data_IF_836881356201
#
_entry.id   IF_836881356201
#
_cell.length_a   1.000
_cell.length_b   1.000
_cell.length_c   1.000
_cell.angle_alpha   90.00
_cell.angle_beta   90.00
_cell.angle_gamma   90.00
#
_symmetry.space_group_name_H-M   'P 1'
#
loop_
_entity.id
_entity.type
_entity.pdbx_description
1 polymer ?
#
# COMPACT_ATOMS: atom_id res chain seq x y z
N UNK A 1 -5.67 -7.02 -3.63
CA UNK A 1 -5.85 -9.20 -4.04
C UNK A 1 -5.04 -9.57 -3.32
N UNK A 2 -5.43 -10.20 -2.46
CA UNK A 2 -4.20 -11.29 -1.96
C UNK A 2 -4.18 -12.12 -2.52
N UNK A 3 -3.08 -12.94 -2.58
CA UNK A 3 -2.96 -14.48 -2.94
C UNK A 3 -3.31 -15.23 -2.10
N UNK A 4 -4.14 -15.71 -1.96
CA UNK A 4 -4.87 -16.70 -1.06
C UNK A 4 -4.04 -17.93 -0.31
N UNK A 5 -3.68 -18.45 0.98
CA UNK A 5 -3.44 -19.03 1.84
C UNK A 5 -3.89 -20.69 0.48
N UNK A 6 -2.16 -21.35 0.64
CA UNK A 6 -2.17 -22.82 -0.08
C UNK A 6 -2.00 -22.15 -1.62
N UNK A 7 -2.27 -21.26 -2.36
CA UNK A 7 -2.34 -21.51 -3.97
C UNK A 7 -0.85 -21.37 -4.04
N UNK A 8 0.07 -20.63 -3.98
CA UNK A 8 1.18 -20.89 -4.38
C UNK A 8 2.00 -22.29 -3.63
N UNK A 9 2.59 -22.48 -4.36
CA UNK A 9 3.54 -23.82 -4.55
C UNK A 9 4.93 -23.04 -3.79
N UNK A 10 5.19 -24.11 -2.87
CA UNK A 10 6.28 -24.18 -1.63
C UNK A 10 7.32 -23.51 -2.11
N UNK A 11 7.80 -24.07 -2.84
CA UNK A 11 8.96 -23.35 -3.75
C UNK A 11 8.90 -21.51 -3.97
N UNK A 12 8.00 -21.40 -4.59
CA UNK A 12 7.32 -19.97 -4.66
C UNK A 12 6.92 -19.03 -3.56
N UNK A 13 6.34 -19.58 -2.42
CA UNK A 13 6.45 -19.11 -0.67
C UNK A 13 7.86 -18.73 -0.18
N UNK A 14 8.64 -19.65 -0.50
CA UNK A 14 10.24 -19.59 0.36
C UNK A 14 10.70 -18.32 -0.79
N UNK A 15 10.80 -18.30 -1.93
CA UNK A 15 11.24 -17.35 -2.66
C UNK A 15 10.84 -15.86 -2.72
N UNK A 16 9.42 -15.86 -2.10
CA UNK A 16 8.94 -14.45 -1.51
C UNK A 16 9.11 -13.93 -0.27
N UNK A 17 9.30 -14.83 0.04
CA UNK A 17 9.71 -14.64 1.80
C UNK A 17 11.20 -14.29 1.79
N UNK A 18 12.10 -14.86 1.05
CA UNK A 18 13.42 -14.56 0.80
C UNK A 18 13.52 -13.24 -0.03
N UNK A 19 13.29 -12.53 -0.80
CA UNK A 19 13.00 -11.58 -1.18
C UNK A 19 12.33 -10.46 -0.25
N UNK A 20 11.22 -10.10 0.62
CA UNK A 20 10.64 -9.67 1.29
C UNK A 20 11.72 -9.24 2.27
N UNK A 21 11.92 -10.80 3.26
CA UNK A 21 12.85 -10.34 3.72
C UNK A 21 14.01 -9.38 4.26
N UNK A 22 14.64 -8.94 3.36
CA UNK A 22 15.82 -7.76 3.40
C UNK A 22 14.96 -6.65 3.91
N UNK A 23 13.80 -6.06 2.82
CA UNK A 23 13.27 -5.17 2.69
C UNK A 23 12.25 -4.68 4.06
N UNK A 24 12.00 -5.60 4.67
CA UNK A 24 11.15 -5.81 6.01
C UNK A 24 11.95 -5.46 6.95
N UNK A 25 13.30 -6.08 6.73
CA UNK A 25 14.48 -6.05 8.09
C UNK A 25 15.17 -4.75 8.19
N UNK A 26 15.24 -4.08 6.77
CA UNK A 26 15.80 -2.71 7.21
C UNK A 26 14.68 -1.67 7.74
N UNK A 27 13.61 -1.95 7.25
CA UNK A 27 12.06 -1.14 7.21
C UNK A 27 12.27 -1.48 8.81
N UNK A 28 12.72 -2.35 9.56
CA UNK A 28 12.40 -2.74 11.20
C UNK A 28 13.57 -1.79 11.54
N UNK A 29 14.46 -1.73 11.11
CA UNK A 29 15.97 -0.96 11.72
C UNK A 29 15.74 0.36 11.05
N UNK A 30 15.81 0.99 10.86
CA UNK A 30 14.94 2.32 10.55
C UNK A 30 14.07 3.00 10.83
N UNK A 31 13.25 2.23 11.18
CA UNK A 31 11.50 2.27 12.42
C UNK A 31 12.63 2.21 13.74
N UNK A 32 13.10 1.30 14.26
CA UNK A 32 13.53 1.49 15.50
C UNK A 32 14.95 2.59 16.08
N UNK A 33 15.39 2.46 14.97
CA UNK A 33 16.34 3.99 15.18
C UNK A 33 15.67 5.26 15.18
N UNK A 34 14.34 5.59 14.26
CA UNK A 34 13.84 6.80 14.39
C UNK A 34 12.77 6.96 15.57
N UNK A 35 12.58 5.90 16.14
CA UNK A 35 11.80 5.68 17.56
C UNK A 35 12.75 6.14 18.59
N UNK A 36 14.18 5.39 18.51
CA UNK A 36 14.95 5.69 19.94
C UNK A 36 15.45 7.47 19.80
N UNK A 37 15.14 7.82 18.29
CA UNK A 37 15.84 9.39 18.17
C UNK A 37 14.43 10.43 19.03
N UNK A 38 13.03 9.94 18.44
CA UNK A 38 11.96 10.47 18.96
C UNK A 38 11.00 9.27 19.46
N UNK A 39 10.67 9.36 20.77
CA UNK A 39 10.08 8.11 21.44
C UNK A 39 8.48 8.91 21.31
N UNK A 40 8.26 9.75 20.87
CA UNK A 40 6.45 10.37 20.69
C UNK A 40 6.27 9.65 19.08
N UNK A 41 6.81 9.27 18.30
CA UNK A 41 6.64 9.18 17.35
C UNK A 41 6.24 7.43 17.47
N UNK A 42 5.91 6.64 18.49
CA UNK A 42 5.92 4.96 18.53
C UNK A 42 4.02 5.19 18.63
N UNK A 43 2.92 6.10 19.62
CA UNK A 43 1.94 6.04 19.55
C UNK A 43 1.62 6.53 18.29
N UNK A 44 2.14 7.30 17.43
CA UNK A 44 1.78 7.96 15.95
C UNK A 44 1.86 6.38 14.91
N UNK A 45 2.86 5.80 15.26
CA UNK A 45 3.57 4.49 14.23
C UNK A 45 2.41 3.77 14.43
N UNK A 46 2.10 3.42 15.61
CA UNK A 46 0.84 2.09 16.35
C UNK A 46 -0.51 2.72 15.70
N UNK A 47 -0.59 3.66 15.85
CA UNK A 47 -2.31 4.43 15.19
C UNK A 47 -2.28 4.21 14.27
N UNK A 48 -1.32 4.55 13.37
CA UNK A 48 -1.31 4.33 12.28
C UNK A 48 -1.30 3.02 11.21
N UNK A 49 -0.38 2.11 12.37
CA UNK A 49 -0.45 0.92 11.54
C UNK A 49 -2.06 0.14 11.76
N UNK A 50 -2.85 0.65 13.05
CA UNK A 50 -4.47 0.00 13.19
C UNK A 50 -5.08 0.93 12.44
N UNK A 51 -4.79 2.17 12.28
CA UNK A 51 -5.51 2.90 10.87
C UNK A 51 -5.47 2.42 9.33
N UNK A 52 -4.60 2.07 9.22
CA UNK A 52 -4.60 1.23 7.80
C UNK A 52 -5.16 -0.13 7.95
N UNK A 53 -5.19 -0.49 8.61
CA UNK A 53 -5.49 -1.89 9.27
C UNK A 53 -7.41 -2.40 9.17
N UNK A 54 -7.42 -1.42 9.83
CA UNK A 54 -8.97 -0.85 9.98
C UNK A 54 -9.82 -0.35 8.37
N UNK A 55 -9.24 0.75 7.75
CA UNK A 55 -9.33 1.15 6.72
C UNK A 55 -9.35 -0.37 5.62
N UNK A 56 -8.43 -1.18 5.24
CA UNK A 56 -8.45 -2.39 5.19
C UNK A 56 -9.40 -3.29 5.13
N UNK A 57 -10.27 -3.15 6.42
CA UNK A 57 -11.16 -3.91 6.65
C UNK A 57 -12.60 -3.59 5.91
N UNK A 58 -12.66 -2.15 5.91
CA UNK A 58 -13.69 -1.56 5.28
C UNK A 58 -14.19 -1.69 4.07
N UNK A 59 -15.39 -2.60 3.81
CA UNK A 59 -15.98 -2.92 2.63
C UNK A 59 -16.25 -1.51 1.46
N UNK A 60 -15.37 -1.82 0.59
CA UNK A 60 -16.12 -0.78 -0.68
C UNK A 60 -16.63 -1.63 -1.44
N UNK A 61 -18.02 -0.72 -2.01
CA UNK A 61 -18.85 -1.67 -3.08
C UNK A 61 -18.12 -1.25 -4.36
N UNK A 62 -17.65 -2.42 -5.18
CA UNK A 62 -17.04 -2.15 -6.30
C UNK A 62 -18.25 -2.58 -7.52
N UNK A 63 -17.81 -1.61 -8.43
CA UNK A 63 -18.34 -1.27 -9.62
C UNK A 63 -19.09 -2.68 -10.14
N UNK A 64 -18.48 -4.44 -9.99
CA UNK A 64 -18.93 -5.31 -10.84
C UNK A 64 -19.28 -6.17 -9.77
N UNK A 65 -19.68 -5.44 -8.28
CA UNK A 65 -20.69 -6.64 -7.39
C UNK A 65 -20.11 -7.15 -6.38
N UNK A 66 -18.69 -7.15 -6.66
CA UNK A 66 -17.69 -7.79 -5.81
C UNK A 66 -17.38 -7.17 -4.21
N UNK A 67 -17.06 -7.56 -3.47
CA UNK A 67 -16.58 -6.75 -2.48
C UNK A 67 -15.25 -6.74 -2.23
N UNK A 68 -14.45 -5.31 -2.29
CA UNK A 68 -13.11 -4.77 -2.39
C UNK A 68 -12.73 -3.97 -1.26
N UNK A 69 -11.54 -4.29 -0.43
CA UNK A 69 -11.48 -3.41 0.48
C UNK A 69 -9.99 -2.19 0.33
N UNK A 70 -10.00 -0.91 0.85
CA UNK A 70 -8.83 -0.45 0.32
C UNK A 70 -7.44 -0.51 0.80
N UNK A 71 -6.54 -0.51 0.33
CA UNK A 71 -5.17 -1.44 0.36
C UNK A 71 -4.19 -0.24 1.78
N UNK A 72 -4.55 1.00 1.93
CA UNK A 72 -4.26 2.19 2.60
C UNK A 72 -2.65 2.20 2.15
N UNK A 73 -1.72 1.32 1.50
CA UNK A 73 -0.37 1.51 0.88
C UNK A 73 0.55 2.62 1.13
N UNK A 74 -0.58 3.78 0.02
CA UNK A 74 -0.44 4.67 -0.59
C UNK A 74 -0.32 5.54 0.13
N UNK A 75 -1.32 6.08 1.52
CA UNK A 75 -1.49 6.94 2.53
C UNK A 75 -0.09 6.44 3.29
N UNK A 76 0.48 4.95 3.63
CA UNK A 76 1.13 4.63 4.52
C UNK A 76 2.61 4.67 3.87
N UNK A 77 2.66 4.85 2.78
CA UNK A 77 4.10 5.21 2.02
C UNK A 77 4.41 6.93 2.30
N UNK A 78 3.19 7.40 1.92
CA UNK A 78 3.56 8.85 2.03
C UNK A 78 3.80 9.70 3.76
N UNK A 79 3.34 8.83 4.56
CA UNK A 79 3.18 9.23 5.68
C UNK A 79 4.71 9.01 6.52
N UNK A 80 5.11 7.95 5.97
CA UNK A 80 6.35 7.31 6.82
C UNK A 80 7.13 6.52 6.25
N UNK A 81 7.22 6.64 4.64
CA UNK A 81 8.55 6.35 4.13
C UNK A 81 7.62 4.99 3.28
N UNK A 82 8.44 4.54 2.34
CA UNK A 82 7.76 3.11 1.87
C UNK A 82 8.48 2.34 2.76
N UNK A 83 10.09 1.74 3.45
CA UNK A 83 11.00 0.66 4.25
C UNK A 83 10.30 1.24 5.62
N UNK A 84 8.97 1.89 6.51
CA UNK A 84 8.35 1.76 7.53
C UNK A 84 7.17 1.34 6.82
N UNK A 85 6.22 1.72 6.20
CA UNK A 85 5.48 0.95 5.30
C UNK A 85 5.15 -0.58 5.40
N UNK A 86 6.73 -1.35 4.66
CA UNK A 86 6.92 -2.43 4.42
C UNK A 86 6.47 -3.09 6.11
N UNK A 87 7.31 -2.39 7.01
CA UNK A 87 6.63 -3.28 8.53
C UNK A 87 5.28 -2.89 8.74
N UNK A 88 4.73 -2.04 8.58
CA UNK A 88 3.13 -1.52 8.98
C UNK A 88 2.57 -2.49 7.87
N UNK A 89 2.88 -3.38 6.84
CA UNK A 89 2.17 -4.04 5.96
C UNK A 89 2.28 -5.34 6.18
N UNK A 90 3.35 -5.70 6.55
CA UNK A 90 3.34 -7.00 7.03
C UNK A 90 2.78 -7.51 8.30
N UNK A 91 2.56 -6.48 9.10
CA UNK A 91 1.76 -6.31 10.35
C UNK A 91 0.34 -6.82 10.19
N UNK A 92 0.02 -5.83 9.24
CA UNK A 92 -1.48 -5.54 8.52
C UNK A 92 -1.94 -7.02 8.13
N UNK A 93 -0.88 -7.33 7.31
CA UNK A 93 -1.35 -8.49 6.54
C UNK A 93 -1.40 -10.06 6.87
N UNK A 94 -0.44 -9.65 7.88
CA UNK A 94 -0.70 -11.05 9.26
C UNK A 94 -1.87 -11.08 10.20
N UNK A 95 -2.57 -10.07 10.49
CA UNK A 95 -4.15 -9.59 11.01
C UNK A 95 -4.30 -10.11 9.99
N UNK A 96 -4.88 -9.51 8.95
CA UNK A 96 -5.88 -9.84 7.61
C UNK A 96 -5.81 -11.30 7.84
N UNK A 97 -4.65 -11.83 7.90
CA UNK A 97 -4.88 -14.03 7.17
C UNK A 97 -5.34 -14.24 8.55
N UNK A 98 -4.95 -13.64 9.68
CA UNK A 98 -5.46 -14.20 11.05
C UNK A 98 -6.75 -13.98 11.53
N UNK A 99 -7.35 -12.98 11.29
CA UNK A 99 -8.79 -12.27 11.54
C UNK A 99 -9.59 -12.11 10.74
N UNK A 100 -9.23 -12.08 9.40
CA UNK A 100 -10.37 -11.66 8.28
C UNK A 100 -9.74 -12.95 7.39
N UNK A 101 -9.36 -13.77 7.46
CA UNK A 101 -9.10 -15.03 6.87
C UNK A 101 -8.82 -14.49 5.12
N UNK A 102 -8.08 -13.94 5.46
CA UNK A 102 -7.90 -12.76 3.77
C UNK A 102 -6.48 -12.65 3.40
N UNK A 103 -5.85 -13.24 2.37
CA UNK A 103 -4.25 -13.57 2.16
C UNK A 103 -4.23 -15.06 2.58
N UNK A 104 -2.95 -14.84 3.23
CA UNK A 104 -2.56 -16.26 3.60
C UNK A 104 -1.07 -16.21 4.72
N UNK A 105 -0.87 -16.87 4.97
CA UNK A 105 0.37 -17.03 5.88
C UNK A 105 1.76 -17.72 5.55
N UNK A 106 1.43 -18.54 4.06
CA UNK A 106 2.35 -18.99 3.30
C UNK A 106 2.83 -18.10 2.32
N UNK A 107 1.53 -17.52 1.79
CA UNK A 107 1.77 -16.22 0.70
C UNK A 107 1.93 -14.96 1.16
N UNK A 108 2.16 -14.94 2.39
CA UNK A 108 2.62 -13.81 3.28
C UNK A 108 3.57 -13.27 2.39
N UNK A 109 4.96 -13.84 1.93
CA UNK A 109 6.33 -13.40 1.79
C UNK A 109 5.74 -12.94 0.04
N UNK A 110 4.68 -13.18 -0.93
CA UNK A 110 4.26 -12.68 -1.79
C UNK A 110 3.56 -11.45 -1.63
N UNK A 111 2.47 -11.37 -1.13
CA UNK A 111 1.63 -10.05 -0.28
C UNK A 111 2.43 -9.26 -0.28
N UNK A 112 3.45 -9.36 0.85
CA UNK A 112 4.52 -8.27 1.51
C UNK A 112 5.40 -7.53 0.27
N UNK A 113 5.06 -8.72 -0.47
CA UNK A 113 6.12 -8.07 -1.47
C UNK A 113 5.80 -7.37 -2.59
N UNK A 114 4.37 -7.35 -3.08
CA UNK A 114 3.32 -6.78 -3.81
C UNK A 114 2.80 -5.71 -2.95
N UNK A 115 2.26 -5.66 -1.68
CA UNK A 115 1.20 -4.82 -1.43
C UNK A 115 2.26 -4.23 -0.14
N UNK A 116 3.45 -4.13 0.30
CA UNK A 116 4.05 -4.08 1.55
C UNK A 116 5.23 -3.28 0.80
N UNK A 117 5.62 -3.88 -0.56
CA UNK A 117 7.15 -3.27 -0.76
C UNK A 117 6.88 -2.49 -2.35
N UNK A 118 6.41 -3.14 -3.16
CA UNK A 118 6.42 -2.55 -4.40
C UNK A 118 5.17 -1.40 -4.34
N UNK A 119 4.44 -1.65 -4.16
CA UNK A 119 2.82 -0.42 -4.25
C UNK A 119 3.55 0.40 -3.51
N UNK A 120 3.87 0.50 -2.15
CA UNK A 120 4.53 1.71 -1.26
C UNK A 120 5.25 2.21 -2.24
N UNK A 121 6.75 1.70 -2.63
CA UNK A 121 7.93 2.16 -3.33
C UNK A 121 6.98 3.33 -4.38
N UNK A 122 6.20 3.00 -5.46
CA UNK A 122 6.38 3.33 -6.62
C UNK A 122 5.01 4.22 -5.84
N UNK A 123 3.98 4.36 -5.15
CA UNK A 123 3.10 6.04 -4.33
C UNK A 123 4.11 6.67 -3.98
N UNK A 124 5.03 6.10 -3.39
CA UNK A 124 6.44 7.22 -2.87
C UNK A 124 7.02 7.70 -3.77
N UNK A 125 7.49 7.15 -4.87
CA UNK A 125 8.12 7.76 -5.92
C UNK A 125 6.77 8.68 -6.71
N UNK A 126 5.61 8.54 -7.09
CA UNK A 126 5.04 8.89 -7.88
C UNK A 126 4.49 10.34 -6.72
N UNK A 127 4.39 10.22 -5.57
CA UNK A 127 3.98 11.33 -4.60
C UNK A 127 5.59 12.50 -4.43
N UNK A 128 6.57 11.85 -4.76
CA UNK A 128 8.04 12.94 -4.56
C UNK A 128 7.91 13.45 -6.04
N UNK A 129 7.68 12.87 -7.38
CA UNK A 129 7.96 13.45 -8.40
C UNK A 129 6.76 14.39 -8.95
N UNK A 130 5.48 14.48 -8.09
CA UNK A 130 4.46 15.50 -7.98
C UNK A 130 4.67 16.14 -6.90
N UNK A 131 5.45 15.94 -5.89
CA UNK A 131 5.91 16.94 -5.27
C UNK A 131 6.82 18.18 -5.73
N UNK A 132 7.77 17.41 -6.49
CA UNK A 132 9.11 18.43 -6.88
C UNK A 132 8.20 19.16 -8.14
N UNK A 133 7.17 18.50 -8.93
CA UNK A 133 6.91 19.77 -9.84
C UNK A 133 5.56 20.49 -9.51
N UNK A 134 5.86 20.45 -7.99
CA UNK A 134 4.39 21.66 -7.04
C UNK A 134 2.91 21.71 -7.75
N UNK A 135 2.63 19.97 -7.72
CA UNK A 135 1.22 19.63 -8.53
C UNK A 135 0.41 19.93 -7.02
N UNK A 136 -0.63 19.78 -7.08
CA UNK A 136 -1.46 20.13 -5.67
C UNK A 136 -1.65 18.82 -4.75
N UNK A 137 -1.49 18.95 -3.78
CA UNK A 137 -1.18 17.66 -2.49
C UNK A 137 -2.27 16.75 -2.77
N UNK A 138 -3.64 16.99 -2.93
CA UNK A 138 -4.59 16.17 -2.78
C UNK A 138 -4.49 15.26 -4.02
N UNK A 139 -4.51 15.73 -5.28
CA UNK A 139 -4.08 15.17 -6.91
C UNK A 139 -2.27 14.32 -6.36
N UNK A 140 -1.36 14.70 -5.83
CA UNK A 140 -0.15 14.00 -5.21
C UNK A 140 -0.80 12.54 -4.50
N UNK A 141 -1.32 12.71 -3.87
CA UNK A 141 -1.62 11.43 -2.19
C UNK A 141 -3.46 10.68 -4.03
N UNK A 142 -3.58 11.29 -4.91
CA UNK A 142 -4.29 10.40 -5.41
C UNK A 142 -3.95 9.53 -6.63
N UNK A 143 -2.66 10.00 -7.45
CA UNK A 143 -1.84 9.31 -7.75
C UNK A 143 -0.72 8.60 -7.59
N UNK A 144 -0.42 8.78 -5.84
CA UNK A 144 0.16 7.83 -5.71
C UNK A 144 -0.30 6.90 -4.77
N UNK A 145 -1.57 7.08 -4.26
CA UNK A 145 -2.23 5.53 -4.41
C UNK A 145 -2.90 4.72 -5.58
N UNK A 146 -3.39 5.39 -6.42
CA UNK A 146 -3.91 4.63 -7.49
C UNK A 146 -2.30 3.93 -8.48
N UNK A 147 -0.95 4.15 -8.45
CA UNK A 147 -0.40 3.93 -8.78
C UNK A 147 0.12 3.02 -8.09
N UNK A 148 0.27 2.61 -6.54
CA UNK A 148 1.07 1.92 -5.80
C UNK A 148 -0.33 0.60 -5.60
N UNK A 149 -1.67 0.72 -6.35
CA UNK A 149 -2.48 -0.22 -6.53
C UNK A 149 -1.97 -0.67 -7.40
N UNK A 150 -2.46 -0.20 -9.17
CA UNK A 150 -1.60 -0.82 -10.03
C UNK A 150 -0.52 -1.68 -10.23
N UNK A 151 0.72 -1.16 -9.35
CA UNK A 151 1.77 -1.73 -9.73
C UNK A 151 1.80 -2.93 -8.36
N UNK A 152 0.95 -2.95 -7.13
CA UNK A 152 0.08 -4.02 -6.72
C UNK A 152 0.26 -5.28 -7.44
N UNK A 153 -0.77 -4.41 -8.38
CA UNK A 153 -1.59 -5.87 -9.13
C UNK A 153 -0.69 -6.51 -10.09
N UNK A 154 0.09 -5.46 -11.09
CA UNK A 154 0.96 -5.65 -11.87
C UNK A 154 2.13 -7.10 -11.24
N UNK A 155 2.59 -6.50 -10.13
CA UNK A 155 3.49 -7.51 -9.82
C UNK A 155 2.49 -9.11 -8.71
N UNK A 156 1.71 -9.04 -8.34
CA UNK A 156 0.46 -10.34 -8.31
C UNK A 156 0.35 -11.16 -9.17
N UNK A 157 0.22 -10.02 -10.54
CA UNK A 157 -0.05 -11.47 -11.54
C UNK A 157 1.63 -11.91 -12.30
N UNK A 158 2.27 -10.85 -12.09
CA UNK A 158 3.88 -11.65 -12.33
C UNK A 158 3.78 -12.84 -11.65
N UNK A 159 3.58 -12.54 -10.16
CA UNK A 159 3.76 -13.83 -8.96
C UNK A 159 2.88 -15.32 -9.43
N UNK A 160 2.10 -14.58 -10.10
CA UNK A 160 0.85 -16.34 -10.24
C UNK A 160 1.37 -16.63 -11.62
N UNK A 161 1.07 -15.34 -13.14
CA UNK A 161 1.95 -16.20 -14.26
C UNK A 161 3.15 -17.04 -13.89
N UNK A 162 4.49 -16.43 -13.04
CA UNK A 162 5.78 -17.21 -12.75
C UNK A 162 5.40 -18.71 -12.13
N UNK A 163 4.28 -19.17 -11.04
CA UNK A 163 3.71 -20.10 -10.24
C UNK A 163 2.88 -21.24 -11.29
N UNK A 164 2.18 -20.44 -12.26
CA UNK A 164 1.28 -21.33 -13.12
C UNK A 164 1.23 -20.75 -14.47
N UNK A 165 2.47 -21.03 -15.08
CA UNK A 165 2.72 -20.95 -17.04
C UNK A 165 1.46 -21.97 -17.69
N UNK A 166 1.23 -21.08 -18.61
CA UNK A 166 0.18 -21.37 -19.17
C UNK A 166 0.60 -22.64 -20.40
N UNK A 167 0.28 -23.55 -20.58
CA UNK A 167 0.69 -24.74 -21.60
C UNK A 167 0.78 -24.17 -23.30
N UNK A 168 0.08 -23.20 -23.33
CA UNK A 168 0.29 -22.52 -24.71
C UNK A 168 1.08 -21.15 -24.35
N UNK A 169 2.06 -20.82 -24.53
CA UNK A 169 2.13 -19.02 -24.74
C UNK A 169 2.56 -18.95 -23.22
N UNK A 170 3.19 -19.88 -22.26
CA UNK A 170 3.49 -20.11 -20.99
C UNK A 170 3.22 -18.67 -20.24
N UNK A 171 4.53 -18.05 -19.43
CA UNK A 171 4.64 -17.13 -18.52
C UNK A 171 3.50 -16.21 -18.67
N UNK A 172 3.66 -15.69 -20.02
CA UNK A 172 3.63 -14.45 -20.76
C UNK A 172 2.01 -14.34 -20.90
N UNK A 173 1.50 -15.54 -21.58
CA UNK A 173 -0.07 -15.86 -21.45
C UNK A 173 -0.69 -15.71 -20.37
N UNK A 174 0.04 -16.33 -19.28
CA UNK A 174 -0.53 -15.93 -17.68
C UNK A 174 -0.39 -14.88 -17.35
N UNK A 175 0.65 -14.25 -17.16
CA UNK A 175 0.55 -13.00 -16.78
C UNK A 175 -0.47 -12.02 -17.74
N UNK A 176 -0.77 -11.93 -19.05
CA UNK A 176 -2.19 -10.97 -19.74
C UNK A 176 -3.00 -11.18 -19.13
N UNK A 177 -3.46 -12.87 -19.17
CA UNK A 177 -4.88 -13.45 -18.30
C UNK A 177 -5.57 -13.42 -16.58
N UNK A 178 -3.63 -12.96 -16.11
CA UNK A 178 -4.46 -12.60 -14.67
C UNK A 178 -4.36 -11.32 -15.09
N UNK A 179 -3.71 -10.22 -15.47
CA UNK A 179 -3.60 -8.63 -15.20
C UNK A 179 -5.12 -8.47 -16.14
N UNK A 180 -5.75 -9.34 -16.72
CA UNK A 180 -6.52 -8.46 -17.45
C UNK A 180 -7.99 -9.02 -16.83
N UNK A 181 -7.84 -10.23 -15.68
CA UNK A 181 -8.83 -10.20 -15.07
C UNK A 181 -9.03 -9.61 -13.88
N UNK A 182 -7.44 -9.24 -13.40
CA UNK A 182 -7.43 -8.19 -12.57
C UNK A 182 -7.93 -7.13 -12.80
N UNK A 183 -7.42 -6.40 -14.43
CA UNK A 183 -7.87 -4.75 -14.71
C UNK A 183 -8.89 -4.39 -14.33
N UNK A 184 -9.88 -5.86 -14.90
CA UNK A 184 -11.56 -5.41 -14.67
C UNK A 184 -12.18 -4.70 -13.36
N UNK A 185 -11.57 -5.21 -12.46
CA UNK A 185 -11.99 -4.65 -10.58
C UNK A 185 -11.09 -4.08 -10.06
N UNK A 186 -9.92 -4.14 -10.79
CA UNK A 186 -8.88 -3.29 -10.14
C UNK A 186 -8.71 -1.83 -10.04
N UNK A 187 -8.77 -2.17 -11.68
CA UNK A 187 -8.74 -0.25 -12.25
C UNK A 187 -9.51 0.67 -12.13
N UNK A 188 -11.08 0.28 -11.56
CA UNK A 188 -11.96 0.87 -10.88
C UNK A 188 -11.57 0.93 -9.21
N UNK A 189 -11.24 -0.01 -8.79
CA UNK A 189 -11.22 0.00 -7.27
C UNK A 189 -9.93 1.00 -6.90
N UNK A 190 -9.18 1.16 -7.68
CA UNK A 190 -8.03 2.16 -7.46
C UNK A 190 -8.17 3.62 -7.55
N UNK A 191 -9.62 4.05 -8.67
CA UNK A 191 -9.48 5.53 -9.09
C UNK A 191 -9.89 5.83 -7.20
N UNK A 192 -11.20 4.29 -7.25
CA UNK A 192 -11.86 5.11 -6.08
C UNK A 192 -11.17 5.13 -4.55
N UNK A 193 -10.29 4.10 -4.30
CA UNK A 193 -9.36 3.93 -3.20
C UNK A 193 -8.34 5.39 -3.52
N UNK A 194 -8.21 5.97 -4.75
CA UNK A 194 -7.56 6.75 -4.32
C UNK A 194 -8.17 8.26 -4.49
N UNK A 195 -9.12 8.79 -4.47
CA UNK A 195 -10.36 10.08 -4.58
C UNK A 195 -10.48 9.97 -2.89
N UNK A 196 -10.74 8.42 -2.20
CA UNK A 196 -11.20 8.41 -0.74
C UNK A 196 -9.93 8.68 -0.55
N UNK A 197 -8.61 8.03 -0.43
CA UNK A 197 -7.43 8.72 -0.17
C UNK A 197 -6.99 9.81 0.23
N UNK A 198 -7.27 10.50 -0.91
CA UNK A 198 -7.15 12.17 -1.61
C UNK A 198 -8.36 12.78 -0.32
N UNK A 199 -9.52 12.49 -0.29
CA UNK A 199 -10.47 12.88 0.85
C UNK A 199 -9.65 13.03 2.45
N UNK A 200 -9.56 11.35 2.74
CA UNK A 200 -9.11 11.03 4.05
C UNK A 200 -7.76 12.38 4.51
N UNK A 201 -6.48 12.56 2.88
CA UNK A 201 -5.53 13.20 3.52
C UNK A 201 -6.26 14.50 3.72
N UNK A 202 -6.94 15.00 3.06
CA UNK A 202 -7.79 16.51 3.20
C UNK A 202 -8.12 16.69 4.99
N UNK A 203 -9.04 15.91 5.58
CA UNK A 203 -9.25 15.52 6.69
C UNK A 203 -8.17 15.32 8.06
N UNK A 204 -6.97 14.87 7.52
CA UNK A 204 -5.76 14.85 7.92
C UNK A 204 -5.00 16.16 8.22
N UNK A 205 -4.91 17.24 7.08
CA UNK A 205 -4.82 18.26 6.91
C UNK A 205 -5.23 19.03 8.12
N UNK A 206 -6.61 19.21 8.01
CA UNK A 206 -7.68 19.95 8.49
C UNK A 206 -7.21 19.48 10.08
N UNK A 207 -7.68 18.61 10.56
CA UNK A 207 -7.64 18.33 11.75
C UNK A 207 -6.71 17.92 12.49
N UNK A 208 -5.36 17.54 12.08
CA UNK A 208 -3.87 17.35 12.43
C UNK A 208 -3.03 17.45 11.84
N UNK A 209 -2.98 18.78 11.06
CA UNK A 209 -1.81 19.42 10.41
C UNK A 209 -0.70 19.07 11.25
N UNK A 210 -0.62 19.55 12.74
CA UNK A 210 0.79 19.48 13.11
C UNK A 210 1.61 18.06 13.39
N UNK A 211 0.83 17.14 12.70
CA UNK A 211 1.42 15.66 12.57
C UNK A 211 2.04 15.73 11.16
N UNK A 212 1.22 16.02 9.82
CA UNK A 212 1.88 16.18 8.62
C UNK A 212 3.40 16.95 9.01
N UNK A 213 3.56 17.96 9.68
CA UNK A 213 4.58 18.82 9.85
C UNK A 213 6.00 18.26 10.70
N UNK A 214 5.10 17.12 11.14
CA UNK A 214 6.39 16.49 12.90
C UNK A 214 7.04 15.13 11.62
N UNK A 215 6.21 14.46 10.73
CA UNK A 215 6.52 13.93 9.44
C UNK A 215 6.95 13.90 8.69
N UNK A 216 7.22 15.70 8.70
CA UNK A 216 7.96 15.96 6.90
C UNK A 216 7.12 15.78 5.79
N UNK A 217 5.87 15.78 5.87
CA UNK A 217 5.38 15.35 4.60
C UNK A 217 5.01 16.42 3.92
N UNK A 218 4.96 17.68 4.48
CA UNK A 218 4.35 18.95 3.31
C UNK A 218 5.07 20.08 4.22
N UNK A 219 5.47 21.36 3.62
CA UNK A 219 5.46 22.39 4.14
C UNK A 219 4.42 23.08 4.83
N UNK A 220 4.87 23.92 5.75
CA UNK A 220 3.96 24.61 7.10
C UNK A 220 2.82 25.81 6.01
N UNK A 221 3.58 26.26 4.78
CA UNK A 221 2.76 27.12 3.93
C UNK A 221 2.47 26.43 3.10
N UNK A 222 2.16 25.20 2.90
CA UNK A 222 1.51 24.56 1.99
C UNK A 222 -0.41 23.97 2.76
N UNK A 223 0.12 23.51 4.33
CA UNK A 223 -0.64 23.13 4.99
C UNK A 223 -1.04 24.47 5.99
N UNK A 224 -0.96 25.74 5.86
CA UNK A 224 -1.78 26.99 5.93
C UNK A 224 -2.56 27.14 4.83
N UNK A 225 -2.42 26.83 3.37
CA UNK A 225 -2.92 27.40 2.41
C UNK A 225 -4.22 26.54 1.96
N UNK A 226 -3.51 24.99 2.35
CA UNK A 226 -4.82 24.27 2.23
C UNK A 226 -6.05 24.22 3.51
N UNK A 227 -5.40 24.55 4.37
CA UNK A 227 -6.45 24.99 5.50
C UNK A 227 -7.15 26.18 5.46
N UNK A 228 -6.62 27.27 4.58
CA UNK A 228 -7.51 28.60 4.70
C UNK A 228 -8.46 28.65 3.37
N UNK A 229 -7.71 27.57 2.48
CA UNK A 229 -8.68 27.22 1.02
C UNK A 229 -10.23 26.16 1.86
N UNK A 230 -10.13 25.82 3.07
CA UNK A 230 -11.25 25.03 3.07
C UNK A 230 -12.06 25.74 4.36
N UNK A 231 -11.53 27.14 4.59
CA UNK A 231 -12.44 27.90 5.88
C UNK A 231 -13.58 28.82 4.66
#
# INVERSE_FOLDING_TARGET
>A
MHIMEGFLPLYWCVLWYALSLPVVAYGAYKMNRIIKENRDLLPLLAVSGAFIFVLSSLKMPSVTGSCSHPTGTGIGAILFGPWITSVLSIIVLIFQAIFLAHGGLTTLGANTFSMGIVGPIVGYLVYKACMNRNVNLYLAVFLAALFADWFTYIVTSIQLALAFPAASGGVLASFEAFLGVFAITQVPLAIVEGAVSALLFKYIVQLRGDVLLKLNVASPDIIKKLQEASA
#
